data_IF_914363223195
#
_entry.id   IF_914363223195
#
_cell.length_a   1.000
_cell.length_b   1.000
_cell.length_c   1.000
_cell.angle_alpha   90.00
_cell.angle_beta   90.00
_cell.angle_gamma   90.00
#
_symmetry.space_group_name_H-M   'P 1'
#
loop_
_entity.id
_entity.type
_entity.pdbx_description
1 polymer ?
#
# COMPACT_ATOMS: atom_id res chain seq x y z
N UNK A 1 -6.21 -60.96 5.07
CA UNK A 1 -5.76 -59.43 4.35
C UNK A 1 -6.22 -58.79 3.44
N UNK A 2 -7.73 -57.77 3.45
CA UNK A 2 -7.97 -57.31 2.68
C UNK A 2 -7.10 -56.15 2.36
N UNK A 3 -6.79 -56.10 0.75
CA UNK A 3 -5.93 -54.83 0.49
C UNK A 3 -7.08 -53.54 0.57
N UNK A 4 -6.06 -52.65 0.75
CA UNK A 4 -7.41 -51.09 1.29
C UNK A 4 -7.02 -51.11 -0.45
N UNK A 5 -8.71 -50.70 -0.85
CA UNK A 5 -8.61 -49.82 -2.49
C UNK A 5 -7.81 -48.04 -2.14
N UNK A 6 -7.37 -47.90 -3.11
CA UNK A 6 -6.89 -47.08 -3.27
C UNK A 6 -7.98 -45.53 -3.96
N UNK A 7 -8.71 -45.77 -3.57
CA UNK A 7 -9.63 -44.77 -4.74
C UNK A 7 -10.65 -43.75 -3.98
N UNK A 8 -9.89 -43.62 -2.33
CA UNK A 8 -10.62 -42.56 -1.79
C UNK A 8 -9.97 -41.72 -1.27
N UNK A 9 -8.41 -41.14 -2.37
CA UNK A 9 -7.93 -40.26 -1.35
C UNK A 9 -7.71 -39.19 -2.04
N UNK A 10 -8.89 -38.52 -2.99
CA UNK A 10 -8.78 -37.67 -4.16
C UNK A 10 -10.27 -36.88 -3.83
N UNK A 11 -10.40 -36.03 -3.13
CA UNK A 11 -11.55 -35.07 -2.59
C UNK A 11 -10.34 -34.20 -2.07
N UNK A 12 -9.39 -33.75 -2.77
CA UNK A 12 -8.78 -32.20 -2.23
C UNK A 12 -9.55 -31.40 -2.58
N UNK A 13 -10.14 -30.46 -1.75
CA UNK A 13 -10.41 -29.40 -1.85
C UNK A 13 -10.31 -28.38 -2.64
N UNK A 14 -10.95 -27.88 -4.02
CA UNK A 14 -10.97 -27.57 -5.36
C UNK A 14 -11.13 -25.69 -4.49
N UNK A 15 -9.71 -25.94 -3.92
CA UNK A 15 -9.19 -24.24 -4.22
C UNK A 15 -9.24 -23.68 -5.23
N UNK A 16 -9.38 -22.36 -5.86
CA UNK A 16 -9.76 -22.06 -6.88
C UNK A 16 -8.36 -21.58 -7.05
N UNK A 17 -7.36 -22.14 -8.13
CA UNK A 17 -6.18 -21.52 -8.12
C UNK A 17 -6.37 -20.13 -8.90
N UNK A 18 -6.43 -19.29 -7.70
CA UNK A 18 -6.21 -17.88 -8.20
C UNK A 18 -4.97 -17.23 -9.14
N UNK A 19 -5.49 -17.76 -10.41
CA UNK A 19 -4.31 -17.94 -11.51
C UNK A 19 -3.46 -16.30 -10.70
N UNK A 20 -2.49 -16.23 -11.45
CA UNK A 20 -1.06 -15.31 -11.00
C UNK A 20 -1.63 -14.15 -11.96
N UNK A 21 -2.01 -14.31 -13.38
CA UNK A 21 -2.41 -13.51 -14.20
C UNK A 21 -4.01 -12.71 -13.84
N UNK A 22 -4.81 -13.43 -12.83
CA UNK A 22 -6.22 -12.70 -12.41
C UNK A 22 -5.65 -11.66 -11.34
N UNK A 23 -4.64 -11.89 -10.67
CA UNK A 23 -4.00 -11.00 -9.41
C UNK A 23 -3.61 -9.86 -10.44
N UNK A 24 -2.45 -10.22 -11.37
CA UNK A 24 -1.81 -8.85 -12.38
C UNK A 24 -2.98 -8.14 -12.75
N UNK A 25 -3.86 -8.74 -12.88
CA UNK A 25 -4.84 -7.96 -13.74
C UNK A 25 -5.83 -6.84 -13.28
N UNK A 26 -6.22 -7.34 -12.24
CA UNK A 26 -7.09 -6.44 -10.60
C UNK A 26 -6.01 -5.36 -10.54
N UNK A 27 -4.69 -5.97 -9.97
CA UNK A 27 -3.45 -4.88 -9.70
C UNK A 27 -3.98 -3.34 -10.75
N UNK A 28 -3.69 -4.34 -11.91
CA UNK A 28 -3.91 -3.13 -13.16
C UNK A 28 -4.93 -2.41 -13.57
N UNK A 29 -5.62 -3.22 -13.30
CA UNK A 29 -7.11 -2.44 -13.29
C UNK A 29 -7.65 -1.46 -12.57
N UNK A 30 -7.16 -1.72 -11.08
CA UNK A 30 -7.40 -0.95 -10.13
C UNK A 30 -6.53 -0.18 -10.44
N UNK A 31 -5.34 -0.04 -10.48
CA UNK A 31 -4.44 1.10 -10.89
C UNK A 31 -4.80 2.40 -11.92
N UNK A 32 -5.13 1.67 -13.65
CA UNK A 32 -6.02 2.10 -14.60
C UNK A 32 -7.17 2.92 -14.08
N UNK A 33 -8.12 2.22 -13.11
CA UNK A 33 -9.15 2.64 -12.71
C UNK A 33 -8.93 3.98 -12.33
N UNK A 34 -8.03 4.13 -10.96
CA UNK A 34 -7.92 5.42 -10.51
C UNK A 34 -7.05 6.14 -11.18
N UNK A 35 -6.36 5.75 -12.06
CA UNK A 35 -6.13 7.01 -13.32
C UNK A 35 -6.14 7.32 -13.86
N UNK A 36 -7.45 6.87 -14.05
CA UNK A 36 -9.34 7.22 -14.87
C UNK A 36 -9.79 8.34 -14.22
N UNK A 37 -10.03 7.87 -12.83
CA UNK A 37 -10.76 8.98 -11.76
C UNK A 37 -10.00 10.07 -11.64
N UNK A 38 -8.94 9.70 -11.46
CA UNK A 38 -8.04 11.08 -11.11
C UNK A 38 -8.03 11.89 -12.28
N UNK A 39 -7.65 11.06 -13.37
CA UNK A 39 -7.41 11.64 -14.80
C UNK A 39 -5.78 12.86 -14.70
N UNK A 40 -5.56 12.64 -15.52
CA UNK A 40 -4.04 12.79 -16.26
C UNK A 40 -3.34 14.12 -15.23
N UNK A 41 -3.93 15.28 -15.25
CA UNK A 41 -3.80 16.03 -14.63
C UNK A 41 -3.58 15.55 -12.85
N UNK A 42 -4.77 15.09 -12.75
CA UNK A 42 -4.61 14.90 -11.19
C UNK A 42 -3.55 14.13 -10.79
N UNK A 43 -3.41 13.17 -11.31
CA UNK A 43 -2.26 11.97 -11.16
C UNK A 43 -0.83 12.95 -11.21
N UNK A 44 -0.59 13.80 -12.33
CA UNK A 44 0.63 14.24 -12.18
C UNK A 44 0.80 15.16 -11.17
N UNK A 45 -0.47 15.73 -10.65
CA UNK A 45 -0.61 16.58 -8.72
C UNK A 45 -0.35 15.94 -8.13
N UNK A 46 -0.80 14.36 -7.68
CA UNK A 46 -0.57 13.33 -6.72
C UNK A 46 0.83 13.21 -6.95
N UNK A 47 1.85 12.50 -8.05
CA UNK A 47 2.93 12.45 -8.15
C UNK A 47 3.92 13.86 -7.09
N UNK A 48 3.47 14.55 -8.29
CA UNK A 48 4.54 15.78 -7.51
C UNK A 48 4.35 16.11 -6.03
N UNK A 49 3.16 16.21 -5.68
CA UNK A 49 2.48 15.82 -4.10
C UNK A 49 3.22 15.00 -3.48
N UNK A 50 3.21 13.83 -3.81
CA UNK A 50 3.99 12.70 -3.01
C UNK A 50 5.72 12.71 -3.08
N UNK A 51 6.30 13.80 -3.96
CA UNK A 51 7.23 13.74 -4.42
C UNK A 51 7.83 14.55 -3.33
N UNK A 52 7.20 15.49 -2.97
CA UNK A 52 7.40 16.82 -2.42
C UNK A 52 7.04 16.24 -1.04
N UNK A 53 5.99 15.71 -0.50
CA UNK A 53 6.33 14.99 0.49
C UNK A 53 7.04 13.58 1.29
N UNK A 54 7.19 12.71 0.21
CA UNK A 54 8.53 12.37 0.61
C UNK A 54 9.56 12.71 0.59
N UNK A 55 10.30 14.11 0.21
CA UNK A 55 11.01 14.89 0.32
C UNK A 55 11.20 15.72 1.49
N UNK A 56 9.80 16.24 1.75
CA UNK A 56 9.80 17.01 3.14
C UNK A 56 9.50 15.95 4.11
N UNK A 57 8.63 14.33 4.25
CA UNK A 57 8.63 13.62 5.02
C UNK A 57 10.15 13.17 5.30
N UNK A 58 10.89 12.95 4.22
CA UNK A 58 12.72 12.70 4.32
C UNK A 58 13.26 13.08 5.32
N UNK A 59 13.17 14.47 4.74
CA UNK A 59 13.69 15.64 5.50
C UNK A 59 13.52 16.35 7.32
N UNK A 60 12.30 16.13 7.01
CA UNK A 60 11.64 16.39 8.36
C UNK A 60 12.01 15.05 9.36
N UNK A 61 11.41 14.03 8.86
CA UNK A 61 12.09 12.74 9.30
C UNK A 61 13.19 12.52 10.23
N UNK A 62 14.34 12.57 9.62
CA UNK A 62 15.79 12.58 9.50
C UNK A 62 15.87 13.55 10.47
N UNK A 63 15.19 15.14 10.74
CA UNK A 63 15.53 16.18 11.31
C UNK A 63 14.84 15.76 12.36
N UNK A 64 14.76 15.22 13.33
CA UNK A 64 14.01 15.25 14.86
C UNK A 64 13.75 16.55 15.29
N UNK A 65 14.91 17.43 15.20
CA UNK A 65 15.02 18.92 15.89
C UNK A 65 14.08 19.24 14.64
N UNK A 66 14.15 19.31 13.58
CA UNK A 66 13.54 20.33 12.45
C UNK A 66 12.25 19.90 12.50
N UNK A 67 11.78 18.89 13.28
CA UNK A 67 10.32 17.94 13.37
C UNK A 67 9.95 19.06 15.17
N UNK A 68 10.65 18.51 16.12
CA UNK A 68 10.61 19.53 17.24
C UNK A 68 10.78 20.87 17.11
N UNK A 69 11.00 21.73 16.20
CA UNK A 69 11.32 23.02 16.14
C UNK A 69 9.79 23.56 15.56
N UNK A 70 9.69 22.90 14.42
CA UNK A 70 8.38 23.07 13.73
C UNK A 70 7.31 22.34 14.67
N UNK A 71 7.11 21.79 15.05
CA UNK A 71 5.83 21.34 16.40
C UNK A 71 5.86 22.30 17.32
N UNK A 72 7.32 23.10 18.55
CA UNK A 72 7.23 23.78 19.10
C UNK A 72 6.94 25.44 18.87
N UNK A 73 7.30 25.71 17.60
CA UNK A 73 6.05 26.89 16.73
C UNK A 73 4.97 26.94 16.54
N UNK A 74 4.16 25.63 16.04
CA UNK A 74 2.74 25.36 15.71
C UNK A 74 2.17 25.16 16.73
N UNK A 75 2.60 24.30 18.21
CA UNK A 75 2.01 24.20 19.16
C UNK A 75 2.99 24.90 20.06
N UNK A 76 2.39 25.52 20.62
CA UNK A 76 3.17 27.05 21.60
C UNK A 76 3.49 25.82 22.90
N UNK A 77 4.75 26.33 23.29
CA UNK A 77 5.48 25.65 24.36
C UNK A 77 4.81 25.46 25.43
N UNK A 78 4.61 24.41 26.20
CA UNK A 78 3.99 24.73 27.82
C UNK A 78 3.31 23.01 28.24
N UNK A 79 4.00 23.02 29.46
CA UNK A 79 3.78 21.98 29.94
C UNK A 79 3.58 20.27 29.84
N UNK A 80 5.02 19.87 29.68
CA UNK A 80 5.78 18.06 29.96
C UNK A 80 6.53 18.52 30.91
N UNK A 81 6.21 18.96 32.04
CA UNK A 81 7.28 18.84 33.39
C UNK A 81 7.28 17.36 33.75
#
# INVERSE_FOLDING_TARGET
MQKPDPADQSKGGRRPPVSSGLIGALIMFILGLLWVLLGFWKLLFILILALVGYYLGFRYFYDREAIRKLIDRILPPGMFR
#
